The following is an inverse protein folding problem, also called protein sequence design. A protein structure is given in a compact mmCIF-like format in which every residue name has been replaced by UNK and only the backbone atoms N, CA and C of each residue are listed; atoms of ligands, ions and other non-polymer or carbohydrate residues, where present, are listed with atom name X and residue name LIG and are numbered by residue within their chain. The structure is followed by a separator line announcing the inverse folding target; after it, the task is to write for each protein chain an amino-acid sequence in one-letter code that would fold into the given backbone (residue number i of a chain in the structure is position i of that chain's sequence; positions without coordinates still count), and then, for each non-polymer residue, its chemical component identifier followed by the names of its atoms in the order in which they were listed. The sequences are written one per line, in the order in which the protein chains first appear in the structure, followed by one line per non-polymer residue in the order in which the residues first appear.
data_IF_186829705118
#
_entry.id   IF_186829705118
#
_cell.length_a   1.000
_cell.length_b   1.000
_cell.length_c   1.000
_cell.angle_alpha   90.00
_cell.angle_beta   90.00
_cell.angle_gamma   90.00
#
_symmetry.space_group_name_H-M   'P 1'
#
loop_
_entity.id
_entity.type
_entity.pdbx_description
1 polymer ?
#
# COMPACT_ATOMS: atom_id res chain seq x y z
N UNK A 1 32.09 3.25 1.43
CA UNK A 1 30.97 3.09 0.85
C UNK A 1 29.99 3.92 1.45
N UNK A 2 29.62 4.80 0.60
CA UNK A 2 28.62 5.75 1.06
C UNK A 2 27.18 5.25 1.43
N UNK A 3 26.42 5.52 2.26
CA UNK A 3 25.61 5.81 2.95
C UNK A 3 24.23 5.54 1.98
N UNK A 4 23.20 4.25 1.71
CA UNK A 4 22.09 4.26 1.13
C UNK A 4 21.55 5.85 0.53
N UNK A 5 20.89 6.02 -0.41
CA UNK A 5 19.86 7.07 -0.71
C UNK A 5 18.83 6.54 0.17
N UNK A 6 18.32 8.38 0.84
CA UNK A 6 16.97 7.94 1.62
C UNK A 6 15.91 7.24 0.77
N UNK A 7 14.58 6.50 0.86
CA UNK A 7 14.03 6.14 0.14
C UNK A 7 12.81 7.89 -0.57
N UNK A 8 12.84 7.13 -1.95
CA UNK A 8 12.47 8.50 -2.39
C UNK A 8 11.26 8.14 -3.79
N UNK A 9 10.01 8.95 -3.78
CA UNK A 9 9.10 8.99 -4.71
C UNK A 9 8.86 9.95 -5.91
N UNK A 10 9.06 10.14 -7.00
CA UNK A 10 9.10 11.16 -8.34
C UNK A 10 7.80 11.03 -8.72
N UNK A 11 7.39 11.69 -8.80
CA UNK A 11 6.25 12.06 -10.17
C UNK A 11 6.35 12.83 -11.25
N UNK A 12 6.91 12.66 -12.61
CA UNK A 12 6.89 13.62 -13.26
C UNK A 12 5.97 13.33 -14.75
N UNK A 13 5.68 14.27 -15.49
CA UNK A 13 4.82 14.12 -16.85
C UNK A 13 5.93 14.48 -17.65
N UNK A 14 5.41 13.69 -18.79
CA UNK A 14 6.43 13.28 -19.52
C UNK A 14 4.95 13.60 -21.15
N UNK A 15 5.34 14.87 -21.26
CA UNK A 15 4.66 14.66 -22.86
C UNK A 15 4.37 14.06 -24.02
N UNK A 16 5.79 12.73 -24.14
CA UNK A 16 5.82 12.50 -24.86
C UNK A 16 4.92 11.23 -25.90
N UNK A 17 4.15 10.80 -24.48
CA UNK A 17 3.10 10.02 -24.78
C UNK A 17 2.12 10.39 -23.92
N UNK A 18 2.22 11.54 -23.05
CA UNK A 18 1.37 12.02 -22.20
C UNK A 18 0.93 11.04 -21.46
N UNK A 19 1.99 11.01 -20.44
CA UNK A 19 2.05 9.83 -18.90
C UNK A 19 2.50 10.75 -17.57
N UNK A 20 2.06 10.26 -16.56
CA UNK A 20 3.12 10.34 -15.09
C UNK A 20 4.07 9.52 -15.22
N UNK A 21 5.27 9.18 -15.05
CA UNK A 21 5.86 8.35 -14.94
C UNK A 21 6.54 8.87 -13.36
N UNK A 22 5.63 7.81 -12.50
CA UNK A 22 5.73 7.66 -11.08
C UNK A 22 6.65 6.86 -10.73
N UNK A 23 8.24 7.00 -10.08
CA UNK A 23 9.59 6.26 -10.00
C UNK A 23 9.62 6.22 -8.42
N UNK A 24 10.55 5.55 -8.23
CA UNK A 24 11.06 5.41 -6.59
C UNK A 24 11.75 4.57 -6.64
N UNK A 25 12.96 5.17 -5.63
CA UNK A 25 13.97 4.59 -5.27
C UNK A 25 14.83 4.46 -3.74
N UNK A 26 15.98 3.46 -3.31
CA UNK A 26 16.02 3.11 -2.09
C UNK A 26 15.14 2.88 -0.91
N UNK A 27 14.20 1.79 -1.65
CA UNK A 27 13.27 0.87 -0.64
C UNK A 27 14.65 -0.22 -0.23
N UNK A 28 14.25 -0.84 1.26
CA UNK A 28 14.97 -1.78 1.51
C UNK A 28 15.31 -2.87 0.69
N UNK A 29 16.24 -3.87 0.66
CA UNK A 29 16.56 -4.54 0.20
C UNK A 29 14.87 -5.49 0.59
N UNK A 30 14.45 -5.70 1.54
CA UNK A 30 13.67 -6.62 1.46
C UNK A 30 11.91 -6.39 0.80
N UNK A 31 11.92 -5.17 0.15
CA UNK A 31 11.09 -5.05 -0.51
C UNK A 31 10.62 -5.82 -2.12
N UNK A 32 10.14 -6.28 -2.30
CA UNK A 32 9.99 -6.97 -3.33
C UNK A 32 9.21 -6.69 -4.41
N UNK A 33 8.07 -5.76 -4.23
CA UNK A 33 6.70 -5.20 -5.00
C UNK A 33 6.69 -3.90 -4.48
N UNK A 34 5.67 -3.18 -5.39
CA UNK A 34 5.37 -1.76 -4.92
C UNK A 34 4.15 -1.58 -5.07
N UNK A 35 3.22 -1.24 -4.40
CA UNK A 35 1.34 -0.65 -4.66
C UNK A 35 1.75 0.83 -5.49
N UNK A 36 1.49 0.79 -6.44
CA UNK A 36 1.18 2.64 -6.76
C UNK A 36 -0.07 3.09 -7.22
N UNK A 37 -0.71 4.12 -5.96
CA UNK A 37 -1.85 4.38 -6.13
C UNK A 37 -1.69 6.08 -6.28
N UNK A 38 -3.04 6.47 -6.49
CA UNK A 38 -2.74 7.89 -7.35
C UNK A 38 -4.97 8.53 -6.60
N UNK A 39 -4.62 9.87 -6.34
CA UNK A 39 -5.41 10.52 -5.31
C UNK A 39 -5.44 11.77 -5.99
N UNK A 40 -6.66 12.47 -6.39
CA UNK A 40 -6.77 14.33 -6.29
C UNK A 40 -7.44 14.50 -5.56
N UNK A 41 -7.87 13.70 -4.37
CA UNK A 41 -8.10 14.39 -3.28
C UNK A 41 -8.40 14.19 -1.75
N UNK A 42 -6.62 13.47 -1.88
CA UNK A 42 -6.16 12.23 -0.86
C UNK A 42 -6.50 11.80 0.47
N UNK A 43 -7.80 11.57 -0.43
CA UNK A 43 -8.67 10.52 0.67
C UNK A 43 -9.34 9.29 -0.15
N UNK A 44 -9.62 9.46 -1.30
CA UNK A 44 -9.63 8.14 -2.46
C UNK A 44 -8.76 8.07 -3.56
N UNK A 45 -7.95 6.51 -2.94
CA UNK A 45 -6.77 6.06 -3.66
C UNK A 45 -7.81 5.02 -5.01
N UNK A 46 -7.15 5.68 -6.02
CA UNK A 46 -7.08 4.07 -7.39
C UNK A 46 -5.86 3.68 -7.78
N UNK A 47 -5.76 2.30 -7.47
CA UNK A 47 -4.37 1.68 -8.04
C UNK A 47 -4.29 2.32 -9.40
N UNK A 48 -3.36 2.76 -9.98
CA UNK A 48 -2.44 2.93 -11.11
C UNK A 48 -2.50 2.11 -11.72
N UNK A 49 -3.20 1.66 -13.41
CA UNK A 49 -2.91 0.60 -13.98
C UNK A 49 -1.81 0.11 -14.13
N UNK A 50 -1.35 -1.00 -13.74
CA UNK A 50 -0.35 -1.68 -13.68
C UNK A 50 0.61 -1.45 -12.31
N UNK A 51 0.22 -1.15 -11.55
CA UNK A 51 0.25 -0.37 -10.41
C UNK A 51 -0.17 -1.49 -9.38
N UNK A 52 -0.44 -2.35 -9.25
CA UNK A 52 -1.08 -3.19 -7.94
C UNK A 52 0.46 -4.41 -7.43
N UNK A 53 1.00 -4.28 -8.28
CA UNK A 53 2.18 -5.31 -8.00
C UNK A 53 2.97 -4.96 -8.70
N UNK A 54 4.31 -3.73 -8.58
CA UNK A 54 5.15 -3.71 -9.53
C UNK A 54 6.88 -4.43 -8.69
N UNK A 55 6.54 -5.20 -9.17
CA UNK A 55 8.19 -5.88 -8.75
C UNK A 55 9.54 -4.37 -9.12
N UNK A 56 9.97 -4.52 -7.31
CA UNK A 56 10.75 -3.62 -6.84
C UNK A 56 12.50 -4.64 -6.95
N UNK A 57 13.31 -3.92 -8.15
CA UNK A 57 14.12 -4.54 -8.36
C UNK A 57 15.97 -3.90 -7.35
N UNK A 58 16.78 -3.77 -6.84
CA UNK A 58 17.14 -2.89 -6.23
C UNK A 58 17.05 -1.76 -5.31
N UNK A 59 15.64 -1.79 -5.28
CA UNK A 59 15.04 -0.77 -3.93
C UNK A 59 14.69 0.24 -4.75
N UNK A 60 14.53 0.10 -6.07
CA UNK A 60 13.81 1.08 -7.29
C UNK A 60 12.74 0.36 -7.91
N UNK A 61 12.23 1.46 -8.52
CA UNK A 61 11.02 0.89 -9.70
C UNK A 61 10.42 1.97 -10.71
N UNK A 62 9.03 1.94 -10.99
CA UNK A 62 8.78 3.20 -11.66
C UNK A 62 7.22 2.25 -12.39
N UNK A 63 6.12 3.28 -12.34
CA UNK A 63 4.93 2.98 -13.80
C UNK A 63 4.81 4.42 -14.30
N UNK A 64 3.73 3.96 -15.18
CA UNK A 64 3.69 5.27 -15.80
C UNK A 64 2.09 5.38 -16.01
N UNK A 65 1.56 6.12 -15.37
CA UNK A 65 0.23 6.76 -15.29
C UNK A 65 -0.77 7.34 -16.67
N UNK A 66 -1.11 6.65 -17.44
CA UNK A 66 -1.95 7.16 -18.23
C UNK A 66 -3.02 7.75 -18.35
N UNK A 67 -3.42 7.65 -17.05
CA UNK A 67 -5.00 8.04 -16.96
C UNK A 67 -5.21 9.09 -15.78
N UNK A 68 -4.01 9.76 -15.64
CA UNK A 68 -3.73 11.19 -14.58
C UNK A 68 -5.02 11.63 -15.18
N UNK A 69 -5.35 12.89 -14.12
CA UNK A 69 -6.45 14.06 -14.59
C UNK A 69 -5.29 15.41 -14.40
N UNK A 70 -6.13 15.70 -16.32
CA UNK A 70 -5.24 16.91 -16.31
C UNK A 70 -5.76 18.14 -15.84
N UNK A 71 -4.55 19.33 -15.62
CA UNK A 71 -4.65 20.73 -15.30
C UNK A 71 -5.23 19.96 -13.58
N UNK A 72 -5.26 19.20 -12.99
CA UNK A 72 -5.07 18.93 -11.59
C UNK A 72 -3.92 18.37 -10.73
N UNK A 73 -3.59 18.43 -9.75
CA UNK A 73 -3.12 17.74 -8.62
C UNK A 73 -2.86 16.62 -8.66
N UNK A 74 -2.09 15.91 -9.00
CA UNK A 74 -2.12 14.20 -8.86
C UNK A 74 -1.61 13.65 -7.97
N UNK A 75 -1.86 13.10 -6.42
CA UNK A 75 -1.15 12.92 -5.65
C UNK A 75 -0.89 11.37 -5.67
N UNK A 76 0.29 10.75 -5.91
CA UNK A 76 0.55 9.33 -5.92
C UNK A 76 1.27 9.23 -4.77
N UNK A 77 1.08 7.79 -3.97
CA UNK A 77 1.70 6.68 -3.21
C UNK A 77 2.01 5.63 -3.49
N UNK A 78 3.53 5.20 -3.30
CA UNK A 78 3.92 4.11 -3.04
C UNK A 78 4.16 3.60 -2.08
N UNK A 79 3.57 2.47 -2.16
CA UNK A 79 4.18 1.08 -1.01
C UNK A 79 4.78 0.54 -1.34
N UNK A 80 5.75 -0.57 -0.63
CA UNK A 80 6.84 -1.18 -0.49
C UNK A 80 5.39 -2.23 -0.01
N UNK A 81 6.30 -3.85 -0.43
CA UNK A 81 5.66 -4.49 0.20
C UNK A 81 6.54 -5.58 0.07
N UNK A 82 7.05 -6.50 1.54
CA UNK A 82 7.68 -7.43 1.59
C UNK A 82 6.83 -8.52 1.76
N UNK A 83 7.00 -9.76 0.77
CA UNK A 83 6.27 -11.09 0.10
C UNK A 83 7.09 -12.01 1.18
N UNK A 84 7.94 -12.06 2.08
CA UNK A 84 8.09 -12.68 2.73
C UNK A 84 7.31 -12.47 4.58
N UNK A 85 7.69 -13.92 5.72
CA UNK A 85 6.68 -14.07 6.35
C UNK A 85 6.99 -12.77 7.82
N UNK A 86 5.94 -12.90 8.65
CA UNK A 86 6.92 -11.90 9.69
C UNK A 86 7.46 -12.75 10.30
N UNK A 87 9.04 -12.02 10.95
CA UNK A 87 9.55 -12.42 11.76
C UNK A 87 10.38 -11.39 12.51
N UNK A 88 10.66 -12.07 13.78
CA UNK A 88 10.50 -11.32 14.93
C UNK A 88 11.97 -10.75 15.07
N UNK A 89 12.40 -9.90 15.22
CA UNK A 89 14.44 -9.30 15.43
C UNK A 89 15.04 -9.77 16.51
N UNK A 90 16.25 -10.27 15.76
CA UNK A 90 17.13 -11.02 17.07
C UNK A 90 17.12 -10.17 17.97
N UNK A 91 17.16 -10.38 19.59
CA UNK A 91 18.03 -9.28 20.71
C UNK A 91 17.02 -8.30 21.21
N UNK A 92 16.10 -8.67 21.72
CA UNK A 92 15.15 -7.62 22.32
C UNK A 92 15.66 -6.69 22.29
N UNK A 93 14.89 -5.35 22.72
CA UNK A 93 15.56 -4.30 23.46
C UNK A 93 16.54 -4.70 25.02
N UNK A 94 17.47 -3.93 25.50
CA UNK A 94 17.86 -4.03 27.06
C UNK A 94 15.99 -3.61 27.73
N UNK A 95 16.27 -4.52 28.78
CA UNK A 95 14.75 -4.37 29.72
C UNK A 95 15.14 -3.14 30.24
N UNK A 96 14.66 -2.02 30.81
CA UNK A 96 15.03 -0.87 32.26
C UNK A 96 14.11 -1.08 33.23
N UNK A 97 14.65 -0.73 34.06
CA UNK A 97 14.00 -0.75 35.74
C UNK A 97 14.09 0.47 36.32
N UNK A 98 12.78 1.02 36.80
CA UNK A 98 13.18 1.96 37.63
C UNK A 98 12.26 1.98 39.22
N UNK A 99 12.38 2.23 40.09
CA UNK A 99 11.59 2.93 41.50
C UNK A 99 11.09 3.90 40.78
N UNK A 100 9.42 3.91 40.95
CA UNK A 100 8.44 5.03 40.46
C UNK A 100 9.11 6.45 39.71
N UNK A 101 10.25 6.18 38.98
CA UNK A 101 10.80 6.94 37.94
C UNK A 101 10.75 6.61 36.72
N UNK A 102 11.10 7.43 35.94
CA UNK A 102 10.87 7.14 33.74
C UNK A 102 12.05 6.05 33.60
N UNK A 103 11.51 5.21 33.36
CA UNK A 103 12.19 4.35 32.21
C UNK A 103 12.46 4.41 31.04
N UNK A 104 13.91 3.92 29.92
CA UNK A 104 13.98 4.46 28.94
C UNK A 104 14.42 2.62 28.03
N UNK A 105 14.09 1.59 28.08
CA UNK A 105 14.54 0.77 27.30
C UNK A 105 15.10 0.88 25.94
N UNK A 106 16.18 0.60 26.02
CA UNK A 106 16.92 -0.14 24.56
C UNK A 106 16.34 -0.58 23.60
N UNK A 107 16.26 0.25 22.31
CA UNK A 107 15.52 -0.68 21.25
C UNK A 107 16.85 -1.68 20.98
N UNK A 108 16.03 -3.19 20.01
CA UNK A 108 15.89 -4.29 19.75
C UNK A 108 17.39 -4.01 18.88
N UNK A 109 18.42 -4.98 18.65
CA UNK A 109 19.49 -4.81 17.70
C UNK A 109 19.06 -4.81 16.57
N UNK A 110 19.48 -5.00 14.93
CA UNK A 110 19.12 -5.12 13.59
C UNK A 110 17.27 -4.68 13.24
N UNK A 111 17.24 -3.68 13.75
CA UNK A 111 15.87 -2.88 14.15
C UNK A 111 15.94 -2.35 12.86
N UNK A 112 15.11 -2.03 11.62
CA UNK A 112 14.94 -1.32 10.22
C UNK A 112 13.82 -0.32 10.30
N UNK A 113 13.76 0.76 9.31
CA UNK A 113 12.58 1.28 9.05
C UNK A 113 11.79 0.72 8.47
N UNK A 114 10.18 0.74 8.89
CA UNK A 114 8.95 -0.21 8.86
C UNK A 114 8.80 -1.15 9.57
N UNK A 115 9.64 -1.32 10.53
CA UNK A 115 9.11 -3.11 11.43
C UNK A 115 8.73 -2.45 12.33
N UNK A 116 7.83 -3.24 12.86
CA UNK A 116 6.60 -2.84 14.01
C UNK A 116 7.39 -3.29 15.47
N UNK A 117 7.69 -1.89 16.39
CA UNK A 117 8.06 -1.98 17.08
C UNK A 117 6.88 -1.95 18.14
N UNK A 118 7.23 -3.03 19.10
CA UNK A 118 5.99 -3.27 19.84
C UNK A 118 6.77 -2.62 21.81
N UNK A 119 6.69 -1.94 22.85
CA UNK A 119 7.12 -1.08 23.89
C UNK A 119 5.58 -1.88 24.82
N UNK A 120 6.45 -3.22 25.53
CA UNK A 120 5.86 -3.45 26.58
C UNK A 120 6.32 -3.12 28.14
N UNK A 121 5.34 -2.33 28.56
CA UNK A 121 5.86 -1.79 30.55
C UNK A 121 4.41 -2.28 31.25
N UNK A 122 5.30 -2.49 32.44
CA UNK A 122 4.11 -2.77 33.66
C UNK A 122 4.93 -2.41 34.85
N UNK A 123 4.27 -2.11 35.70
CA UNK A 123 4.77 -1.40 37.13
C UNK A 123 3.49 -1.94 38.05
N UNK A 124 4.55 -2.30 39.39
CA UNK A 124 3.76 -2.79 40.65
C UNK A 124 2.31 -1.98 40.52
N UNK A 125 1.05 -2.98 40.77
CA UNK A 125 -0.33 -2.15 41.79
C UNK A 125 -0.06 -2.34 42.95
N UNK A 126 -0.11 -0.98 43.72
CA UNK A 126 -0.38 -0.88 45.04
C UNK A 126 -1.44 0.02 45.34
N UNK A 127 -2.13 -0.06 46.70
CA UNK A 127 -2.89 0.71 46.75
C UNK A 127 -2.43 2.35 46.14
N UNK A 128 -2.00 2.98 45.93
CA UNK A 128 -1.85 4.14 44.80
C UNK A 128 -2.08 3.29 43.37
N UNK A 129 -2.82 3.70 42.61
CA UNK A 129 -2.54 3.32 41.09
C UNK A 129 -1.34 3.99 40.47
N UNK A 130 -0.37 3.78 39.87
CA UNK A 130 1.00 4.04 39.07
C UNK A 130 -0.21 3.98 37.67
N UNK A 131 0.09 5.32 37.03
CA UNK A 131 -0.65 5.49 35.35
C UNK A 131 0.85 5.58 34.76
N UNK A 132 1.39 4.37 33.71
CA UNK A 132 2.17 4.65 32.61
C UNK A 132 1.95 5.46 31.63
N UNK A 133 2.52 6.47 31.19
CA UNK A 133 2.39 7.43 29.69
C UNK A 133 3.08 6.85 29.01
N UNK A 134 2.04 7.00 27.79
CA UNK A 134 2.26 6.66 26.42
C UNK A 134 3.30 7.31 25.98
N UNK A 135 4.51 7.02 25.47
CA UNK A 135 5.73 7.66 24.92
C UNK A 135 4.89 8.55 23.36
N UNK A 136 5.78 9.81 23.26
CA UNK A 136 5.21 10.47 22.26
C UNK A 136 5.40 9.71 20.65
N UNK A 137 4.26 9.68 19.52
CA UNK A 137 4.65 8.94 18.44
C UNK A 137 4.19 7.36 18.43
N UNK A 138 3.93 7.10 19.74
CA UNK A 138 3.07 5.61 19.96
C UNK A 138 2.15 5.62 20.13
N UNK A 139 1.32 4.59 19.22
CA UNK A 139 -0.28 4.06 19.36
C UNK A 139 -0.06 3.10 20.38
N UNK A 140 -1.48 3.57 21.53
CA UNK A 140 -1.68 2.00 22.36
C UNK A 140 -2.55 1.26 22.01
N UNK A 141 -1.91 0.13 22.55
CA UNK A 141 -2.69 -1.07 22.05
C UNK A 141 -3.39 -1.48 23.36
N UNK A 142 -2.92 -1.80 24.59
CA UNK A 142 -3.73 -2.04 26.05
C UNK A 142 -3.00 -1.04 26.60
N UNK A 143 -3.86 -0.39 27.58
CA UNK A 143 -4.11 0.40 29.10
C UNK A 143 -4.24 -0.46 30.26
N UNK A 144 -4.24 -0.50 31.39
CA UNK A 144 -4.54 -0.96 32.20
C UNK A 144 -4.05 -0.04 33.57
N UNK A 145 -3.05 1.24 33.72
CA UNK A 145 -2.77 1.89 34.49
C UNK A 145 -1.13 1.24 34.91
N UNK A 146 -1.61 -0.03 35.23
CA UNK A 146 -0.07 -0.78 35.59
C UNK A 146 0.25 -1.77 34.82
N UNK A 147 -0.53 -1.81 33.62
CA UNK A 147 0.14 -2.72 31.87
C UNK A 147 0.08 -1.60 31.16
N UNK A 148 0.62 -1.45 30.38
CA UNK A 148 0.90 -1.13 28.99
C UNK A 148 1.35 -1.73 27.88
N UNK A 149 1.00 -1.80 26.85
CA UNK A 149 1.61 -2.30 25.73
C UNK A 149 0.84 -1.21 24.29
N UNK A 150 2.18 -0.95 23.67
CA UNK A 150 2.05 0.16 22.36
C UNK A 150 3.02 0.07 21.48
N UNK A 151 2.34 0.12 20.34
CA UNK A 151 3.32 0.11 18.74
C UNK A 151 3.31 0.92 18.28
N UNK A 152 5.03 1.13 17.10
CA UNK A 152 5.41 2.33 16.80
C UNK A 152 5.43 1.99 15.48
N UNK A 153 5.60 1.92 14.10
CA UNK A 153 6.53 1.97 12.48
C UNK A 153 7.80 2.35 12.78
N UNK A 154 8.57 1.99 13.06
CA UNK A 154 10.37 2.52 13.38
C UNK A 154 10.49 3.31 11.78
N UNK A 155 11.22 4.74 12.34
CA UNK A 155 11.14 5.93 11.81
C UNK A 155 12.68 5.35 11.05
N UNK A 156 14.05 5.71 9.98
CA UNK A 156 15.10 5.72 9.67
C UNK A 156 15.96 6.38 11.34
N UNK A 157 15.33 7.17 11.35
CA UNK A 157 16.17 7.52 13.04
C UNK A 157 15.42 7.35 14.12
N UNK A 158 15.20 5.93 14.35
CA UNK A 158 14.15 6.01 15.99
C UNK A 158 15.39 5.87 16.75
N UNK A 159 14.54 6.41 17.57
CA UNK A 159 15.19 6.94 19.51
C UNK A 159 14.38 5.98 20.03
N UNK A 160 14.90 5.65 21.18
CA UNK A 160 14.51 4.38 22.38
C UNK A 160 13.52 5.56 22.77
N UNK A 161 12.29 4.22 23.17
CA UNK A 161 10.98 5.27 23.66
C UNK A 161 11.11 5.80 25.56
N UNK A 162 10.66 6.80 26.20
CA UNK A 162 10.78 6.99 27.71
C UNK A 162 9.27 6.82 27.94
N UNK A 163 9.15 5.53 29.06
CA UNK A 163 7.76 5.45 29.80
C UNK A 163 7.59 6.42 30.90
N UNK A 164 7.30 7.43 30.68
CA UNK A 164 6.85 8.19 32.34
C UNK A 164 6.10 7.30 33.08
N UNK A 165 6.03 7.69 35.00
CA UNK A 165 5.06 7.37 35.84
C UNK A 165 4.38 8.07 36.26
N UNK A 166 3.21 8.46 36.24
CA UNK A 166 2.75 9.27 36.74
C UNK A 166 1.36 8.87 38.43
N UNK A 167 1.27 9.70 39.14
CA UNK A 167 1.21 8.99 40.26
C UNK A 167 2.06 7.81 41.10
N UNK A 168 1.77 6.70 41.83
CA UNK A 168 2.55 5.83 42.76
C UNK A 168 2.88 6.29 43.90
N UNK A 169 3.46 5.49 44.65
CA UNK A 169 4.04 5.70 45.50
C UNK A 169 5.93 5.57 45.35
N UNK A 170 6.78 6.13 46.35
CA UNK A 170 7.67 5.55 45.63
C UNK A 170 7.62 4.32 46.72
N UNK A 171 8.65 3.16 46.09
CA UNK A 171 8.89 1.87 45.91
C UNK A 171 8.12 0.87 44.88
N UNK A 172 7.16 1.82 43.90
CA UNK A 172 6.67 1.09 42.73
C UNK A 172 7.58 0.86 41.70
N UNK A 173 8.00 -0.71 41.63
CA UNK A 173 9.05 -0.93 40.52
C UNK A 173 8.19 -0.91 39.24
N UNK A 174 9.24 -0.17 38.29
CA UNK A 174 8.59 -0.06 37.18
C UNK A 174 9.78 -0.73 35.73
N UNK A 175 8.93 -1.10 34.82
CA UNK A 175 10.11 -2.53 33.99
C UNK A 175 9.12 -1.90 32.22
N UNK A 176 10.34 -1.94 31.27
CA UNK A 176 10.02 -1.86 30.01
C UNK A 176 10.71 -2.25 29.54
N UNK A 177 10.35 -2.73 28.28
CA UNK A 177 11.49 -3.56 27.11
C UNK A 177 10.70 -3.20 25.52
N UNK A 178 11.31 -3.06 24.73
CA UNK A 178 10.94 -2.75 23.44
C UNK A 178 11.71 -4.33 22.52
N UNK A 179 10.48 -4.89 21.34
CA UNK A 179 10.81 -5.89 20.80
C UNK A 179 10.44 -5.28 19.47
N UNK A 180 11.55 -6.05 18.50
CA UNK A 180 10.66 -5.15 17.16
C UNK A 180 10.19 -6.56 16.03
N UNK A 181 9.22 -6.34 14.84
CA UNK A 181 8.74 -7.49 14.11
C UNK A 181 8.64 -6.95 13.24
N UNK A 182 9.74 -7.49 11.91
CA UNK A 182 9.44 -7.55 10.41
C UNK A 182 8.44 -7.96 9.87
N UNK A 183 7.72 -7.20 9.51
CA UNK A 183 6.27 -7.71 8.09
C UNK A 183 4.67 -7.79 9.28
N UNK A 184 5.14 -7.41 10.59
CA UNK A 184 3.80 -7.36 10.88
C UNK A 184 3.02 -6.10 11.19
N UNK A 185 1.60 -6.01 11.18
CA UNK A 185 0.87 -5.15 11.59
C UNK A 185 0.58 -4.71 12.68
N UNK A 186 -0.61 -4.09 12.66
CA UNK A 186 -1.04 -3.58 14.28
C UNK A 186 -1.71 -5.11 14.78
N UNK A 187 -2.42 -5.14 15.85
CA UNK A 187 -3.25 -6.26 16.32
C UNK A 187 -4.34 -6.03 15.49
N UNK A 188 -5.06 -7.37 15.42
CA UNK A 188 -6.65 -7.63 15.14
C UNK A 188 -7.66 -7.96 16.35
N UNK A 189 -6.75 -8.66 17.75
CA UNK A 189 -7.29 -9.21 18.58
C UNK A 189 -6.39 -9.21 19.59
N UNK A 190 -7.16 -8.64 20.92
CA UNK A 190 -6.80 -9.01 21.78
C UNK A 190 -7.40 -9.80 23.19
N UNK A 191 -7.01 -11.07 24.07
CA UNK A 191 -7.75 -11.56 25.07
C UNK A 191 -6.43 -11.59 26.22
N UNK A 192 -7.56 -11.41 27.40
CA UNK A 192 -7.13 -11.18 28.85
C UNK A 192 -7.73 -12.31 29.36
N UNK A 193 -6.55 -12.49 30.27
CA UNK A 193 -7.29 -13.79 31.72
C UNK A 193 -6.13 -12.83 32.92
N UNK A 194 -7.04 -12.43 34.26
CA UNK A 194 -6.27 -11.93 35.08
C UNK A 194 -6.82 -12.64 36.60
N UNK A 195 -5.68 -13.01 37.08
CA UNK A 195 -5.48 -14.21 38.36
C UNK A 195 -5.52 -13.34 39.50
N UNK A 196 -6.27 -13.29 40.66
CA UNK A 196 -6.22 -12.30 41.77
C UNK A 196 -5.46 -12.60 42.96
N UNK A 197 -4.43 -13.98 42.75
CA UNK A 197 -3.73 -14.08 43.77
C UNK A 197 -2.90 -15.51 43.15
N UNK A 198 -1.77 -15.64 42.16
CA UNK A 198 -1.38 -16.84 41.46
C UNK A 198 0.12 -16.92 41.83
N UNK A 199 0.54 -17.95 42.24
CA UNK A 199 1.99 -18.23 41.85
C UNK A 199 2.19 -17.78 40.60
N UNK A 200 1.63 -19.12 39.74
CA UNK A 200 1.84 -18.70 38.65
C UNK A 200 0.93 -18.07 37.52
N UNK A 201 1.41 -17.99 36.40
CA UNK A 201 0.62 -16.67 35.16
C UNK A 201 -0.41 -17.67 34.14
N UNK A 202 -1.72 -17.11 34.04
CA UNK A 202 -2.47 -18.04 32.89
C UNK A 202 -2.08 -16.91 31.55
N UNK A 203 -1.75 -17.55 30.64
CA UNK A 203 -1.52 -16.98 29.34
C UNK A 203 -2.59 -17.57 28.11
N UNK A 204 -3.71 -16.51 27.86
CA UNK A 204 -4.86 -17.05 27.26
C UNK A 204 -5.01 -17.87 26.05
N UNK A 205 -6.02 -18.18 25.68
CA UNK A 205 -5.69 -18.90 24.62
C UNK A 205 -6.57 -17.63 23.36
N UNK A 206 -6.28 -18.45 22.01
CA UNK A 206 -6.31 -17.73 20.68
C UNK A 206 -7.09 -18.29 20.19
N UNK A 207 -8.83 -18.33 19.55
CA UNK A 207 -9.90 -18.90 18.45
C UNK A 207 -9.46 -18.26 17.18
N UNK A 208 -9.19 -19.63 16.10
CA UNK A 208 -9.04 -18.57 14.45
C UNK A 208 -8.02 -17.71 14.06
N UNK A 209 -6.84 -17.80 14.91
CA UNK A 209 -5.66 -17.20 13.94
C UNK A 209 -5.76 -17.26 12.86
N UNK A 210 -5.60 -16.09 11.81
CA UNK A 210 -5.10 -16.48 10.27
C UNK A 210 -4.07 -16.81 9.97
N UNK A 211 -3.95 -17.47 9.01
CA UNK A 211 -2.21 -18.29 8.55
C UNK A 211 -1.29 -17.08 8.49
N UNK A 212 0.33 -17.18 8.56
CA UNK A 212 1.06 -16.06 8.39
C UNK A 212 0.96 -15.23 9.53
N UNK A 213 0.06 -14.83 10.47
CA UNK A 213 -0.26 -14.16 11.82
C UNK A 213 0.66 -14.27 12.96
N UNK A 214 1.01 -13.40 13.41
CA UNK A 214 1.94 -13.63 15.22
C UNK A 214 0.97 -13.47 16.16
N UNK A 215 1.37 -14.34 16.72
CA UNK A 215 0.69 -14.17 18.22
C UNK A 215 1.69 -14.22 19.30
N UNK A 216 1.42 -12.75 19.95
CA UNK A 216 1.96 -12.90 21.31
C UNK A 216 1.31 -13.08 22.18
N UNK A 217 2.20 -13.47 23.59
CA UNK A 217 1.87 -13.78 24.77
C UNK A 217 2.70 -12.55 25.80
N UNK A 218 1.76 -11.78 26.36
CA UNK A 218 2.92 -10.44 27.10
C UNK A 218 2.03 -10.51 28.57
N UNK A 219 2.73 -10.47 29.81
CA UNK A 219 2.57 -11.29 31.20
C UNK A 219 2.69 -10.01 32.06
N UNK A 220 2.36 -10.12 33.12
CA UNK A 220 2.42 -9.78 34.20
C UNK A 220 2.28 -10.14 35.20
N UNK A 221 2.92 -9.86 36.48
CA UNK A 221 2.90 -10.21 38.08
C UNK A 221 3.12 -9.11 38.70
N UNK A 222 2.46 -9.02 40.42
CA UNK A 222 2.30 -7.90 41.04
C UNK A 222 3.43 -8.38 42.41
N UNK A 223 4.52 -9.15 42.00
CA UNK A 223 5.65 -9.04 42.24
C UNK A 223 7.23 -10.07 41.75
N UNK A 224 8.05 -10.02 42.03
CA UNK A 224 9.08 -10.54 41.43
C UNK A 224 9.41 -11.74 41.13
N UNK A 225 10.35 -12.30 40.66
CA UNK A 225 10.40 -13.85 40.91
C UNK A 225 11.67 -13.82 39.94
N UNK A 226 12.30 -15.41 41.06
CA UNK A 226 13.59 -15.92 40.28
C UNK A 226 13.73 -16.26 39.28
N UNK A 227 13.18 -16.58 38.67
CA UNK A 227 12.90 -17.35 37.17
C UNK A 227 11.34 -17.26 37.12
N UNK A 228 10.99 -17.24 34.97
CA UNK A 228 10.15 -17.68 34.54
C UNK A 228 9.77 -18.87 33.66
N UNK A 229 9.24 -20.08 33.79
CA UNK A 229 10.11 -20.90 32.43
C UNK A 229 8.35 -20.97 31.44
N UNK A 230 8.89 -20.50 30.04
CA UNK A 230 7.32 -20.94 29.07
C UNK A 230 7.63 -22.77 28.81
N UNK A 231 6.79 -23.42 28.59
CA UNK A 231 6.52 -24.12 28.00
C UNK A 231 7.44 -24.09 26.47
N UNK A 232 8.35 -24.93 26.26
CA UNK A 232 9.28 -25.51 25.20
C UNK A 232 9.10 -25.36 24.01
N UNK A 233 7.98 -24.40 23.47
CA UNK A 233 7.08 -24.33 22.09
C UNK A 233 7.56 -23.21 21.82
N UNK A 234 7.59 -22.11 22.30
CA UNK A 234 7.79 -20.78 21.60
C UNK A 234 8.95 -19.88 21.76
N UNK A 235 9.24 -18.67 21.05
CA UNK A 235 9.76 -18.15 20.64
C UNK A 235 10.20 -16.94 21.96
N UNK A 236 10.94 -17.06 23.28
CA UNK A 236 11.15 -16.30 24.34
C UNK A 236 11.76 -14.97 23.54
N UNK A 237 10.92 -13.48 24.44
CA UNK A 237 11.51 -12.42 23.72
C UNK A 237 11.88 -12.09 25.56
N UNK A 238 11.64 -12.02 26.31
CA UNK A 238 12.04 -11.67 27.76
C UNK A 238 11.54 -11.65 28.70
N UNK A 239 12.44 -11.96 29.85
CA UNK A 239 11.58 -12.24 31.42
C UNK A 239 12.47 -11.29 32.24
N UNK A 240 11.70 -10.86 32.37
CA UNK A 240 12.61 -9.38 33.36
C UNK A 240 11.87 -8.85 35.03
N UNK A 241 12.08 -9.23 35.90
CA UNK A 241 11.83 -9.33 37.71
C UNK A 241 12.99 -8.04 37.98
N UNK A 242 12.14 -7.33 39.03
CA UNK A 242 12.74 -6.05 39.26
C UNK A 242 12.60 -6.22 40.95
N UNK A 243 13.08 -5.97 41.68
CA UNK A 243 13.49 -5.60 43.26
C UNK A 243 13.57 -4.79 43.95
N UNK A 244 13.67 -3.20 43.16
CA UNK A 244 14.02 -2.06 43.22
C UNK A 244 13.34 -1.65 44.68
N UNK A 245 12.01 -1.77 43.92
CA UNK A 245 10.79 -1.19 44.94
C UNK A 245 10.29 -2.35 45.70
N UNK A 246 8.93 -2.35 45.07
CA UNK A 246 7.56 -3.72 46.04
C UNK A 246 7.94 -4.71 45.11
N UNK A 247 8.71 -4.80 44.30
CA UNK A 247 8.51 -6.29 43.24
C UNK A 247 7.77 -6.34 42.07
N UNK A 248 7.90 -6.48 41.11
CA UNK A 248 7.35 -6.53 40.09
C UNK A 248 7.85 -7.41 38.67
N UNK A 249 7.12 -8.61 37.90
CA UNK A 249 8.22 -8.85 37.37
C UNK A 249 6.85 -9.15 36.05
N UNK A 250 7.99 -9.57 34.77
CA UNK A 250 7.24 -8.69 33.07
C UNK A 250 8.14 -10.19 32.59
N UNK A 251 6.84 -10.87 31.57
CA UNK A 251 7.18 -11.97 30.98
C UNK A 251 6.62 -11.51 29.26
N UNK A 252 6.79 -12.08 28.17
CA UNK A 252 6.74 -11.90 26.71
C UNK A 252 7.41 -13.06 25.88
N UNK A 253 6.73 -13.85 25.07
CA UNK A 253 6.75 -14.98 24.38
C UNK A 253 6.03 -14.46 22.96
N UNK A 254 6.09 -15.62 21.90
CA UNK A 254 5.76 -15.13 20.53
C UNK A 254 5.64 -16.57 19.65
N UNK A 255 4.67 -16.56 19.02
CA UNK A 255 4.94 -17.98 18.13
C UNK A 255 4.50 -17.14 16.43
N UNK A 256 4.39 -17.60 15.61
CA UNK A 256 4.04 -17.28 14.12
C UNK A 256 3.45 -17.84 13.62
N UNK A 257 2.33 -17.96 13.20
CA UNK A 257 1.30 -18.90 12.90
C UNK A 257 1.86 -19.53 11.45
N UNK A 258 2.39 -20.45 11.18
CA UNK A 258 2.22 -20.81 9.74
C UNK A 258 1.30 -21.15 9.13
N UNK A 259 0.47 -22.04 9.72
CA UNK A 259 -1.23 -22.02 9.03
C UNK A 259 -2.25 -22.08 9.53
N UNK A 260 -3.32 -21.82 8.96
CA UNK A 260 -4.87 -21.49 10.13
C UNK A 260 -5.08 -22.59 10.83
N UNK A 261 -5.34 -22.27 12.34
CA UNK A 261 -5.29 -23.31 13.07
C UNK A 261 -6.80 -22.64 14.24
N UNK A 262 -7.27 -23.47 14.14
CA UNK A 262 -8.42 -23.02 14.84
C UNK A 262 -8.42 -22.44 16.37
N UNK A 263 -7.31 -22.68 16.55
CA UNK A 263 -7.04 -22.72 18.20
C UNK A 263 -5.66 -22.25 18.52
N UNK A 264 -5.22 -21.44 19.04
CA UNK A 264 -4.05 -21.61 20.09
C UNK A 264 -4.35 -21.93 21.31
N UNK A 265 -3.79 -22.98 22.00
CA UNK A 265 -4.62 -23.20 23.49
C UNK A 265 -4.11 -22.53 24.71
N UNK A 266 -5.15 -22.17 25.42
CA UNK A 266 -4.63 -21.52 27.18
C UNK A 266 -3.34 -22.21 27.44
N UNK A 267 -2.19 -21.02 28.19
CA UNK A 267 -0.71 -22.04 28.45
C UNK A 267 -1.17 -21.43 30.12
N UNK A 268 0.34 -21.79 30.68
CA UNK A 268 0.77 -21.37 32.07
C UNK A 268 2.07 -21.14 32.27
N UNK A 269 2.23 -19.70 32.30
CA UNK A 269 4.36 -19.41 32.57
C UNK A 269 4.06 -20.11 34.35
N UNK A 270 5.06 -21.07 34.18
CA UNK A 270 5.46 -21.04 35.51
C UNK A 270 6.55 -20.63 36.00
N UNK A 271 6.27 -20.29 37.71
CA UNK A 271 7.04 -18.96 38.01
C UNK A 271 7.69 -19.62 39.19
N UNK A 272 8.81 -19.29 39.40
CA UNK A 272 9.53 -19.74 40.63
C UNK A 272 10.16 -18.75 41.18
N UNK A 273 10.50 -18.93 42.23
CA UNK A 273 10.36 -17.55 43.31
C UNK A 273 9.13 -16.04 43.75
N UNK A 274 9.21 -15.29 44.64
CA UNK A 274 8.29 -14.33 44.79
C UNK A 274 7.30 -15.02 45.41
N UNK A 275 6.33 -13.80 45.98
CA UNK A 275 5.22 -14.60 46.14
C UNK A 275 3.92 -14.72 45.55
N UNK A 276 2.81 -15.26 45.90
CA UNK A 276 1.48 -15.46 44.88
C UNK A 276 1.03 -14.23 44.65
N UNK A 277 0.83 -13.80 43.89
CA UNK A 277 0.25 -11.78 43.19
C UNK A 277 -1.04 -11.99 42.73
N UNK A 278 -1.16 -10.77 42.48
CA UNK A 278 -2.08 -10.51 41.35
C UNK A 278 -1.34 -10.74 39.92
N UNK A 279 -1.68 -11.36 38.94
CA UNK A 279 -1.35 -11.44 37.62
C UNK A 279 -2.11 -10.99 36.66
N UNK A 280 -1.60 -10.78 35.03
CA UNK A 280 -2.39 -10.48 34.03
C UNK A 280 -1.37 -11.34 32.93
N UNK A 281 -2.44 -11.98 32.23
CA UNK A 281 -2.01 -12.67 31.09
C UNK A 281 -2.70 -11.77 29.56
N UNK A 282 -1.81 -11.36 28.81
CA UNK A 282 -2.31 -11.41 27.52
C UNK A 282 -2.19 -11.41 26.27
N UNK A 283 -2.76 -11.96 25.26
CA UNK A 283 -2.84 -12.40 24.05
C UNK A 283 -3.15 -11.85 22.72
N UNK A 284 -2.31 -11.63 22.26
CA UNK A 284 -2.60 -10.32 20.67
C UNK A 284 -2.34 -11.25 19.77
N UNK A 285 -2.88 -11.23 18.55
CA UNK A 285 -2.61 -11.90 16.91
C UNK A 285 -2.61 -10.47 16.13
N UNK A 286 -1.29 -10.22 15.55
CA UNK A 286 -0.90 -9.60 14.77
C UNK A 286 -0.86 -9.66 13.28
N UNK A 287 -1.68 -8.99 12.34
CA UNK A 287 -1.36 -9.35 11.03
C UNK A 287 0.03 -9.48 10.05
N UNK A 288 -0.17 -9.79 8.92
CA UNK A 288 0.83 -9.03 7.94
C UNK A 288 0.83 -7.81 7.41
N UNK A 289 1.71 -6.99 7.64
CA UNK A 289 2.00 -5.77 7.28
C UNK A 289 1.41 -5.79 5.86
N UNK A 290 0.49 -5.09 5.56
CA UNK A 290 0.13 -4.69 3.85
C UNK A 290 1.55 -4.01 2.83
N UNK A 291 2.31 -3.10 3.59
CA UNK A 291 3.82 -2.40 3.46
C UNK A 291 4.40 -2.40 4.63
N UNK A 292 5.44 -2.14 4.39
CA UNK A 292 7.17 -1.80 4.64
C UNK A 292 7.09 -0.59 5.15
N UNK A 293 7.34 0.19 3.99
CA UNK A 293 7.48 1.50 3.71
C UNK A 293 6.04 2.23 2.87
N UNK A 294 5.81 3.54 3.03
CA UNK A 294 4.41 4.18 2.30
C UNK A 294 5.54 5.70 2.24
N UNK A 295 5.59 6.13 0.83
CA UNK A 295 6.01 7.36 0.42
C UNK A 295 5.04 8.14 -0.66
N UNK A 296 4.85 9.54 -0.90
CA UNK A 296 4.14 10.16 -1.91
C UNK A 296 4.83 11.03 -2.55
N UNK A 297 4.36 11.81 -3.55
CA UNK A 297 4.80 12.45 -4.36
C UNK A 297 3.76 13.14 -5.33
N UNK A 298 3.67 14.23 -5.31
CA UNK A 298 2.53 15.44 -6.23
C UNK A 298 3.01 15.90 -7.49
N UNK A 299 2.19 15.71 -8.86
CA UNK A 299 2.26 16.47 -9.66
C UNK A 299 1.42 17.09 -10.28
N UNK A 300 1.18 18.01 -11.08
CA UNK A 300 0.02 18.67 -11.84
C UNK A 300 0.10 19.01 -13.32
N UNK A 301 -0.48 17.85 -13.81
CA UNK A 301 0.13 17.90 -15.68
C UNK A 301 -1.25 18.69 -16.31
N UNK A 302 -0.18 19.85 -17.23
CA UNK A 302 -0.84 20.79 -18.31
C UNK A 302 -0.74 19.78 -19.30
N UNK A 303 -2.12 19.76 -20.01
CA UNK A 303 -2.17 19.27 -21.29
C UNK A 303 -2.07 20.19 -22.23
N UNK A 304 -1.70 20.86 -22.80
CA UNK A 304 -1.66 21.62 -24.81
C UNK A 304 -2.75 21.18 -25.41
N UNK A 305 -3.23 19.90 -25.46
CA UNK A 305 -4.39 19.34 -26.51
C UNK A 305 -4.76 17.85 -25.75
N UNK A 306 -6.05 17.92 -26.42
CA UNK A 306 -7.07 16.36 -26.14
C UNK A 306 -5.77 15.31 -26.63
N UNK A 307 -5.86 14.22 -26.34
CA UNK A 307 -4.94 12.64 -26.54
C UNK A 307 -6.27 11.78 -26.66
N UNK A 308 -6.12 10.94 -27.79
CA UNK A 308 -6.55 9.64 -28.27
C UNK A 308 -5.42 9.05 -27.22
N UNK A 309 -5.32 8.03 -26.00
CA UNK A 309 -4.73 6.91 -25.34
C UNK A 309 -5.05 5.61 -26.08
N UNK A 310 -4.04 4.78 -26.10
CA UNK A 310 -3.72 3.29 -25.79
C UNK A 310 -3.60 2.55 -24.62
N UNK A 311 -3.96 2.51 -23.73
CA UNK A 311 -3.46 1.98 -22.39
C UNK A 311 -2.42 0.77 -22.57
N UNK A 312 -2.93 -0.32 -23.85
CA UNK A 312 -2.62 -1.17 -23.67
C UNK A 312 -1.17 -1.09 -24.84
N UNK A 313 -1.44 0.01 -25.48
CA UNK A 313 -0.10 -0.10 -26.69
C UNK A 313 0.13 1.97 -26.27
N UNK A 314 1.18 2.46 -25.55
CA UNK A 314 1.01 3.68 -25.22
C UNK A 314 2.35 3.71 -26.38
N UNK A 315 2.78 3.34 -27.31
CA UNK A 315 3.20 3.52 -28.48
C UNK A 315 2.34 4.39 -29.61
N UNK A 316 0.99 3.96 -29.49
CA UNK A 316 0.02 4.53 -30.12
C UNK A 316 -0.42 5.57 -29.60
N UNK A 317 -0.34 6.09 -28.74
CA UNK A 317 -1.03 7.60 -27.64
C UNK A 317 -0.57 8.52 -29.20
N UNK A 318 -1.71 9.43 -29.37
CA UNK A 318 -1.56 10.44 -30.48
C UNK A 318 -2.23 12.00 -29.37
N UNK A 319 -1.47 12.81 -29.56
CA UNK A 319 -2.25 14.26 -29.12
C UNK A 319 -3.10 14.53 -30.68
N UNK A 320 -4.21 15.01 -30.39
CA UNK A 320 -5.07 15.44 -31.42
C UNK A 320 -5.65 16.93 -31.29
N UNK A 321 -5.78 17.23 -32.03
CA UNK A 321 -6.21 18.66 -32.37
C UNK A 321 -8.24 18.62 -32.84
N UNK A 322 -9.16 18.25 -31.66
CA UNK A 322 -10.03 18.47 -32.03
C UNK A 322 -10.63 19.83 -32.67
N UNK A 323 -11.50 19.40 -33.40
CA UNK A 323 -11.98 20.63 -34.40
C UNK A 323 -13.75 21.05 -34.11
N UNK A 324 -14.23 19.88 -33.68
CA UNK A 324 -15.65 19.69 -33.44
C UNK A 324 -16.39 18.54 -32.33
N UNK A 325 -17.35 18.65 -31.78
CA UNK A 325 -17.91 17.90 -31.08
C UNK A 325 -19.14 17.59 -31.37
N UNK A 326 -20.04 16.87 -31.62
CA UNK A 326 -21.01 16.29 -31.91
C UNK A 326 -22.20 16.91 -30.39
N UNK A 327 -23.75 16.95 -30.39
CA UNK A 327 -23.85 16.14 -29.26
C UNK A 327 -24.36 15.13 -28.48
N UNK A 328 -24.06 15.30 -27.37
CA UNK A 328 -23.40 13.74 -26.35
C UNK A 328 -24.92 13.16 -26.52
N UNK A 329 -25.29 12.20 -26.43
CA UNK A 329 -26.57 11.56 -26.69
C UNK A 329 -26.46 10.39 -25.65
N UNK A 330 -27.29 9.43 -25.11
CA UNK A 330 -27.60 8.44 -24.50
C UNK A 330 -28.84 7.94 -25.02
N UNK A 331 -28.83 6.69 -26.07
CA UNK A 331 -29.84 5.92 -26.70
C UNK A 331 -30.41 5.12 -25.45
N UNK A 332 -32.26 5.76 -25.46
CA UNK A 332 -33.17 4.88 -24.32
C UNK A 332 -32.97 3.53 -25.08
N UNK A 333 -32.65 2.74 -23.59
CA UNK A 333 -33.40 1.16 -24.21
C UNK A 333 -34.79 1.15 -23.59
N UNK A 334 -35.55 2.06 -23.47
CA UNK A 334 -37.03 2.19 -23.07
C UNK A 334 -37.87 1.75 -24.60
N UNK A 335 -38.91 0.47 -24.30
CA UNK A 335 -39.65 0.90 -25.30
C UNK A 335 -41.24 0.90 -25.05
N UNK A 336 -42.22 1.96 -25.91
CA UNK A 336 -43.38 1.78 -24.98
C UNK A 336 -44.19 0.53 -25.93
N UNK A 337 -45.16 0.02 -25.34
CA UNK A 337 -45.83 -0.91 -26.48
C UNK A 337 -47.62 -0.79 -25.75
N UNK A 338 -48.49 -0.26 -27.00
CA UNK A 338 -49.82 -0.63 -27.02
C UNK A 338 -50.41 -1.98 -26.98
N UNK A 339 -50.88 -2.45 -26.47
CA UNK A 339 -51.48 -3.60 -25.75
C UNK A 339 -52.81 -3.63 -26.26
N UNK A 340 -53.63 -4.73 -27.09
CA UNK A 340 -54.82 -4.39 -27.29
C UNK A 340 -55.46 -4.72 -26.07
N UNK A 341 -56.59 -3.42 -25.61
CA UNK A 341 -57.32 -4.33 -24.62
C UNK A 341 -57.19 -3.52 -23.04
N UNK A 342 -55.64 -2.22 -23.64
CA UNK A 342 -55.69 -1.48 -22.77
C UNK A 342 -55.93 -0.28 -22.90
N UNK A 343 -55.91 1.17 -21.83
CA UNK A 343 -56.41 1.89 -22.50
C UNK A 343 -55.02 2.90 -22.65
N UNK A 344 -54.01 2.34 -21.99
CA UNK A 344 -52.67 2.79 -21.94
C UNK A 344 -51.34 2.12 -22.09
N UNK A 345 -50.40 2.67 -22.69
CA UNK A 345 -49.24 1.69 -23.20
C UNK A 345 -48.76 0.84 -21.74
N UNK A 346 -48.16 -0.19 -22.09
CA UNK A 346 -46.76 -0.36 -21.67
C UNK A 346 -45.39 0.11 -21.33
N UNK A 347 -44.99 0.27 -20.84
CA UNK A 347 -43.45 0.92 -21.22
C UNK A 347 -42.75 -0.25 -20.66
N UNK A 348 -41.73 -0.35 -21.13
CA UNK A 348 -40.65 -1.61 -20.65
C UNK A 348 -39.42 -0.62 -20.36
N UNK A 349 -39.27 -0.22 -18.87
CA UNK A 349 -37.82 0.75 -18.39
C UNK A 349 -36.82 0.03 -18.19
N UNK A 350 -35.67 0.82 -18.33
CA UNK A 350 -34.38 -0.14 -18.54
C UNK A 350 -33.27 1.10 -18.05
N UNK A 351 -32.15 0.89 -18.34
CA UNK A 351 -31.06 1.76 -17.74
C UNK A 351 -30.44 2.68 -18.92
N UNK A 352 -30.28 3.91 -18.96
CA UNK A 352 -30.03 4.75 -20.82
C UNK A 352 -28.55 3.95 -21.44
N UNK A 353 -28.70 3.48 -22.53
CA UNK A 353 -27.49 3.47 -23.19
C UNK A 353 -26.20 4.08 -22.79
N UNK A 354 -24.63 3.94 -23.06
CA UNK A 354 -23.86 4.74 -22.75
C UNK A 354 -23.72 5.92 -23.37
N UNK A 355 -22.95 7.32 -23.41
CA UNK A 355 -22.77 8.18 -24.00
C UNK A 355 -22.28 8.39 -25.67
N UNK A 356 -23.31 8.59 -26.23
CA UNK A 356 -22.19 8.39 -27.87
C UNK A 356 -21.91 9.64 -28.61
N UNK A 357 -21.27 10.07 -28.93
CA UNK A 357 -20.81 11.78 -29.94
C UNK A 357 -19.78 11.38 -30.93
N UNK A 358 -19.87 12.14 -31.66
CA UNK A 358 -18.92 12.07 -32.96
C UNK A 358 -17.33 13.47 -32.69
N UNK A 359 -16.33 12.56 -32.73
CA UNK A 359 -15.75 14.14 -31.97
C UNK A 359 -15.13 13.97 -34.02
N UNK A 360 -14.82 15.28 -34.14
CA UNK A 360 -13.94 15.93 -35.29
C UNK A 360 -12.47 16.65 -34.95
N UNK A 361 -11.74 15.45 -35.45
CA UNK A 361 -10.51 15.86 -35.57
C UNK A 361 -9.35 16.47 -36.81
N UNK A 362 -9.01 17.30 -36.20
CA UNK A 362 -8.32 17.76 -37.77
C UNK A 362 -6.84 17.69 -37.96
N UNK A 363 -5.98 17.09 -38.76
CA UNK A 363 -4.94 16.96 -39.50
C UNK A 363 -4.08 17.74 -40.06
N UNK A 364 -3.47 18.28 -39.97
CA UNK A 364 -2.69 19.24 -40.93
C UNK A 364 -2.01 18.36 -42.40
N UNK A 365 -1.99 17.46 -42.45
CA UNK A 365 -1.37 16.40 -43.35
C UNK A 365 -1.29 14.85 -43.56
N UNK A 366 -1.57 14.41 -44.76
CA UNK A 366 -1.95 12.96 -44.87
C UNK A 366 -1.11 12.28 -43.88
N UNK A 367 0.20 12.35 -43.83
CA UNK A 367 1.11 11.65 -43.07
C UNK A 367 0.35 11.19 -41.64
N UNK A 368 -0.10 12.79 -40.79
CA UNK A 368 -0.92 12.85 -39.29
C UNK A 368 -1.99 12.41 -39.59
N UNK A 369 -3.01 12.00 -40.63
CA UNK A 369 -4.10 11.24 -40.56
C UNK A 369 -3.86 9.85 -40.28
N UNK A 370 -2.89 9.61 -41.29
CA UNK A 370 -2.16 7.95 -41.70
C UNK A 370 -2.07 7.91 -40.07
N UNK A 371 -0.81 8.42 -39.35
CA UNK A 371 -0.46 8.28 -38.13
C UNK A 371 -1.49 7.85 -36.91
N UNK A 372 -2.78 8.83 -37.35
CA UNK A 372 -3.71 8.84 -36.44
C UNK A 372 -4.79 7.46 -36.63
N UNK A 373 -5.05 7.16 -37.64
CA UNK A 373 -5.47 6.15 -38.66
C UNK A 373 -5.16 4.79 -37.41
N UNK A 374 -3.62 4.70 -37.79
CA UNK A 374 -3.20 3.45 -37.58
C UNK A 374 -3.44 3.39 -35.46
N UNK A 375 -3.13 4.36 -35.01
CA UNK A 375 -3.83 4.26 -33.51
C UNK A 375 -4.85 3.24 -33.70
N UNK A 376 -6.10 4.18 -34.23
CA UNK A 376 -7.29 3.33 -34.14
C UNK A 376 -7.78 2.08 -34.71
N UNK A 377 -6.98 1.68 -35.80
CA UNK A 377 -6.70 0.10 -35.71
C UNK A 377 -6.69 -1.09 -35.20
N UNK A 378 -6.17 -0.76 -33.81
CA UNK A 378 -5.92 -1.80 -32.88
C UNK A 378 -7.45 -2.30 -32.66
N UNK A 379 -8.22 -1.68 -32.36
CA UNK A 379 -10.13 -1.76 -32.06
C UNK A 379 -10.20 -1.70 -31.12
N UNK A 380 -9.06 -1.61 -29.50
CA UNK A 380 -9.23 -1.84 -28.49
C UNK A 380 -9.68 -0.42 -27.86
N UNK A 381 -10.26 -0.67 -26.71
CA UNK A 381 -11.10 0.16 -26.06
C UNK A 381 -9.98 1.53 -25.76
N UNK A 382 -9.97 2.74 -26.21
CA UNK A 382 -9.23 4.00 -26.06
C UNK A 382 -9.43 4.58 -24.81
N UNK A 383 -8.55 5.35 -24.41
CA UNK A 383 -8.67 6.54 -23.27
C UNK A 383 -8.76 7.84 -23.84
N UNK A 384 -9.73 8.60 -23.97
CA UNK A 384 -9.82 10.15 -24.11
C UNK A 384 -9.54 10.84 -23.62
N UNK A 385 -8.56 11.83 -23.34
CA UNK A 385 -8.40 12.62 -22.44
C UNK A 385 -8.31 14.29 -22.95
N UNK A 386 -9.68 14.95 -22.48
CA UNK A 386 -9.18 16.19 -22.34
C UNK A 386 -8.17 16.90 -21.72
N UNK A 387 -7.97 17.96 -22.63
CA UNK A 387 -7.24 19.22 -21.94
C UNK A 387 -6.77 19.62 -20.56
N UNK A 388 -8.14 19.67 -20.04
CA UNK A 388 -8.68 20.16 -18.73
C UNK A 388 -9.70 19.40 -17.85
N UNK A 389 -10.26 19.51 -16.89
CA UNK A 389 -11.45 18.67 -16.31
C UNK A 389 -12.78 19.75 -16.56
N UNK A 390 -12.65 20.72 -16.60
CA UNK A 390 -13.70 21.81 -17.44
C UNK A 390 -14.16 21.38 -19.09
N UNK A 391 -13.19 21.04 -19.49
CA UNK A 391 -13.19 20.84 -20.95
C UNK A 391 -14.63 20.31 -21.65
N UNK A 392 -15.09 20.58 -22.87
CA UNK A 392 -16.12 20.37 -23.34
C UNK A 392 -15.87 18.60 -23.83
N UNK A 393 -15.19 18.33 -24.46
CA UNK A 393 -14.12 16.98 -24.37
C UNK A 393 -14.43 16.47 -23.27
N UNK A 394 -15.16 15.56 -22.87
CA UNK A 394 -15.35 14.29 -22.08
C UNK A 394 -13.64 13.37 -22.26
N UNK A 395 -13.20 13.13 -20.81
CA UNK A 395 -12.45 12.34 -20.64
C UNK A 395 -13.24 10.76 -20.21
N UNK A 396 -12.93 10.33 -21.20
CA UNK A 396 -13.57 8.94 -21.13
C UNK A 396 -12.70 7.86 -21.47
N UNK A 397 -13.38 6.53 -21.11
CA UNK A 397 -12.81 5.30 -22.25
C UNK A 397 -14.02 5.39 -23.08
N UNK A 398 -13.21 4.96 -23.99
CA UNK A 398 -14.66 4.97 -25.83
C UNK A 398 -13.92 3.81 -26.51
N UNK A 399 -15.09 3.32 -27.66
CA UNK A 399 -14.65 2.55 -28.75
C UNK A 399 -14.99 3.52 -29.64
N UNK A 400 -13.74 3.23 -30.89
CA UNK A 400 -14.40 4.30 -32.23
C UNK A 400 -14.78 3.20 -33.43
N UNK A 401 -16.25 4.11 -33.95
CA UNK A 401 -16.81 3.08 -34.99
C UNK A 401 -15.94 3.61 -36.09
N UNK A 402 -16.82 3.14 -37.09
CA UNK A 402 -16.59 3.64 -38.80
C UNK A 402 -16.28 4.85 -38.90
N UNK A 403 -14.91 5.02 -38.87
CA UNK A 403 -14.23 6.45 -39.46
C UNK A 403 -14.64 7.04 -40.87
N UNK A 404 -15.11 8.32 -40.74
CA UNK A 404 -15.04 9.17 -42.27
C UNK A 404 -13.96 10.24 -42.19
N UNK A 405 -13.41 9.95 -43.61
CA UNK A 405 -12.49 10.69 -43.65
C UNK A 405 -12.73 11.85 -45.07
N UNK A 406 -12.71 13.22 -44.40
CA UNK A 406 -12.88 14.48 -45.35
C UNK A 406 -11.76 15.40 -45.70
N UNK A 407 -12.62 16.52 -46.54
CA UNK A 407 -11.38 17.33 -46.88
C UNK A 407 -12.62 18.63 -47.23
N UNK A 408 -12.43 19.50 -46.77
CA UNK A 408 -13.20 21.02 -46.81
C UNK A 408 -12.98 21.70 -47.77
N UNK A 409 -11.97 21.08 -49.03
CA UNK A 409 -11.65 21.55 -49.93
C UNK A 409 -10.80 20.61 -51.36
N UNK A 410 -10.58 20.70 -52.50
CA UNK A 410 -10.14 19.88 -53.04
C UNK A 410 -8.56 19.92 -53.23
N UNK A 411 -7.97 20.97 -52.85
CA UNK A 411 -6.71 21.44 -52.52
C UNK A 411 -6.59 21.52 -51.09
N UNK A 412 -7.13 21.46 -50.16
CA UNK A 412 -6.65 21.42 -48.68
C UNK A 412 -5.60 20.37 -48.37
N UNK A 413 -4.49 20.90 -47.53
CA UNK A 413 -3.47 20.10 -46.90
C UNK A 413 -4.68 19.14 -45.79
N UNK A 414 -5.27 19.92 -44.89
CA UNK A 414 -5.57 19.41 -43.80
C UNK A 414 -7.08 18.28 -44.20
N UNK A 415 -6.91 16.99 -43.13
CA UNK A 415 -8.12 16.32 -42.81
C UNK A 415 -8.77 16.61 -41.96
N UNK A 416 -10.38 16.27 -42.01
CA UNK A 416 -11.24 16.04 -41.14
C UNK A 416 -11.36 14.54 -40.98
N UNK A 417 -11.15 14.06 -39.54
CA UNK A 417 -11.52 12.68 -39.23
C UNK A 417 -13.08 12.57 -38.25
N UNK A 418 -13.89 12.19 -38.99
CA UNK A 418 -14.89 12.01 -37.57
C UNK A 418 -15.55 10.45 -37.45
N UNK A 419 -14.91 10.47 -35.74
CA UNK A 419 -14.29 9.69 -34.76
C UNK A 419 -15.86 9.39 -34.38
N UNK A 420 -16.83 8.54 -34.54
CA UNK A 420 -17.90 7.97 -33.99
C UNK A 420 -17.29 7.32 -32.53
N UNK A 421 -17.75 7.85 -31.09
CA UNK A 421 -17.56 7.20 -30.04
C UNK A 421 -17.89 7.03 -29.32
N UNK A 422 -18.60 5.58 -28.82
CA UNK A 422 -19.43 4.75 -27.44
C UNK A 422 -18.47 4.70 -26.48
N UNK A 423 -18.87 5.49 -25.40
CA UNK A 423 -18.30 5.50 -24.12
C UNK A 423 -18.38 3.91 -23.70
N UNK A 424 -17.30 3.39 -22.84
CA UNK A 424 -17.07 2.30 -22.58
C UNK A 424 -16.65 1.84 -21.02
N UNK A 425 -16.53 1.12 -20.22
CA UNK A 425 -16.11 0.90 -19.14
C UNK A 425 -14.90 0.66 -18.83
N UNK A 426 -14.22 1.35 -18.24
CA UNK A 426 -12.73 1.37 -18.03
C UNK A 426 -12.20 -0.21 -17.92
N UNK A 427 -11.43 -0.40 -18.64
CA UNK A 427 -10.61 -1.79 -18.98
C UNK A 427 -10.30 -2.23 -17.44
N UNK A 428 -10.07 -3.55 -16.86
CA UNK A 428 -9.52 -3.99 -15.76
C UNK A 428 -7.79 -3.59 -15.69
N UNK A 429 -7.70 -2.86 -14.16
CA UNK A 429 -6.81 -2.14 -14.40
C UNK A 429 -5.30 -3.21 -14.06
N UNK A 430 -5.47 -4.32 -14.61
CA UNK A 430 -4.37 -5.64 -14.78
C UNK A 430 -3.62 -5.38 -16.56
N UNK A 431 -4.59 -4.96 -17.62
CA UNK A 431 -4.40 -5.16 -18.53
C UNK A 431 -3.65 -3.19 -18.83
N UNK A 432 -1.95 -3.74 -18.91
CA UNK A 432 -1.17 -2.12 -19.04
C UNK A 432 -0.64 -2.52 -19.81
N UNK A 433 -0.03 -1.68 -20.89
CA UNK A 433 1.68 -1.46 -21.48
C UNK A 433 2.84 -0.99 -20.88
N UNK A 434 3.73 -1.86 -20.41
CA UNK A 434 4.85 -1.41 -19.75
C UNK A 434 5.35 -0.27 -20.97
N UNK A 435 6.24 0.80 -20.75
CA UNK A 435 7.35 1.63 -21.71
C UNK A 435 8.59 1.18 -21.28
N UNK A 436 9.24 0.74 -21.93
CA UNK A 436 10.78 0.45 -21.86
C UNK A 436 11.28 1.39 -22.48
N UNK A 437 12.45 2.39 -21.70
CA UNK A 437 12.75 3.70 -22.55
C UNK A 437 14.35 3.07 -22.54
N UNK A 438 14.95 4.03 -23.29
CA UNK A 438 16.70 3.87 -23.64
C UNK A 438 17.28 3.96 -22.04
N UNK A 439 16.67 4.82 -20.91
CA UNK A 439 16.83 5.67 -19.78
C UNK A 439 16.46 4.18 -18.52
N UNK A 440 15.58 3.21 -18.92
CA UNK A 440 15.40 2.24 -18.67
C UNK A 440 16.35 0.98 -18.93
N UNK A 441 16.92 0.88 -20.12
CA UNK A 441 17.98 0.07 -20.35
C UNK A 441 18.68 0.39 -19.28
N UNK A 442 19.67 1.66 -19.11
CA UNK A 442 20.72 2.52 -18.71
C UNK A 442 20.83 2.19 -17.01
N UNK A 443 19.25 2.33 -16.70
CA UNK A 443 19.09 1.83 -15.36
C UNK A 443 19.32 0.06 -14.72
N UNK A 444 18.59 -0.18 -15.85
CA UNK A 444 18.51 -1.78 -16.25
C UNK A 444 19.94 -2.36 -16.01
N UNK A 445 20.42 -2.24 -16.64
CA UNK A 445 22.13 -2.82 -16.88
C UNK A 445 23.40 -2.16 -16.89
N UNK A 446 23.81 -2.43 -15.94
CA UNK A 446 25.44 -2.05 -15.31
C UNK A 446 26.21 -1.98 -16.65
N UNK A 447 26.38 -2.76 -17.72
CA UNK A 447 27.14 -2.65 -18.74
C UNK A 447 26.27 -3.58 -20.12
N UNK A 448 27.11 -3.11 -21.47
CA UNK A 448 26.37 -4.00 -22.59
C UNK A 448 26.74 -4.77 -22.45
N UNK A 449 27.78 -5.38 -22.16
CA UNK A 449 27.96 -6.88 -21.93
C UNK A 449 26.83 -8.00 -21.09
N UNK A 450 26.15 -6.74 -19.98
CA UNK A 450 25.01 -7.25 -19.35
C UNK A 450 23.56 -7.38 -20.06
N UNK A 451 23.26 -6.43 -21.04
CA UNK A 451 23.13 -6.54 -22.23
C UNK A 451 22.55 -7.57 -23.14
N UNK A 452 23.46 -8.02 -23.71
CA UNK A 452 24.01 -8.75 -24.45
C UNK A 452 23.54 -10.83 -23.95
N UNK A 453 23.86 -10.69 -22.53
CA UNK A 453 23.48 -11.82 -21.45
C UNK A 453 21.98 -11.66 -21.82
N UNK A 454 21.55 -10.85 -21.41
CA UNK A 454 19.53 -10.93 -20.85
C UNK A 454 18.96 -11.29 -22.37
N UNK A 455 19.62 -10.67 -23.45
CA UNK A 455 18.80 -10.54 -24.61
C UNK A 455 19.89 -11.16 -25.86
N UNK A 456 18.87 -11.76 -26.47
CA UNK A 456 19.97 -12.64 -27.88
C UNK A 456 20.45 -11.40 -28.61
N UNK A 457 19.71 -10.73 -28.94
CA UNK A 457 20.15 -9.34 -29.89
C UNK A 457 19.13 -7.77 -29.40
N UNK A 458 19.65 -6.71 -30.20
CA UNK A 458 18.61 -5.83 -30.10
C UNK A 458 17.54 -5.77 -30.33
N UNK A 459 17.11 -6.69 -31.33
CA UNK A 459 15.43 -6.59 -31.64
C UNK A 459 14.60 -7.12 -30.61
N UNK A 460 15.54 -8.21 -29.76
CA UNK A 460 14.55 -8.68 -28.57
C UNK A 460 14.30 -7.07 -27.30
N UNK A 461 14.71 -6.33 -27.52
CA UNK A 461 14.83 -5.20 -26.94
C UNK A 461 13.48 -4.49 -26.85
N UNK A 462 13.55 -4.66 -28.56
CA UNK A 462 12.23 -3.88 -28.83
C UNK A 462 11.02 -4.57 -28.28
N UNK A 463 10.82 -5.70 -28.40
CA UNK A 463 10.00 -6.54 -27.73
C UNK A 463 9.39 -6.01 -25.97
N UNK A 464 10.56 -5.71 -25.59
CA UNK A 464 10.55 -5.46 -23.98
C UNK A 464 9.91 -4.42 -24.07
N UNK A 465 10.10 -3.51 -24.79
CA UNK A 465 8.95 -1.85 -25.41
C UNK A 465 7.45 -2.15 -25.60
N UNK A 466 7.43 -3.41 -26.52
CA UNK A 466 6.17 -3.55 -26.70
C UNK A 466 5.77 -5.25 -26.94
N UNK A 467 4.79 -5.66 -26.40
CA UNK A 467 4.24 -7.27 -26.97
C UNK A 467 3.77 -6.96 -28.25
N UNK A 468 4.81 -7.18 -29.28
CA UNK A 468 4.85 -6.13 -30.60
C UNK A 468 3.97 -7.18 -31.86
N UNK A 469 2.72 -7.64 -31.23
CA UNK A 469 1.79 -7.70 -32.62
C UNK A 469 2.27 -6.39 -33.59
N UNK A 470 2.65 -6.84 -34.79
CA UNK A 470 2.57 -5.87 -35.84
C UNK A 470 1.40 -6.41 -36.71
N UNK A 471 0.25 -5.03 -36.38
CA UNK A 471 -0.64 -4.57 -37.18
C UNK A 471 0.03 -4.41 -38.81
N UNK A 472 0.00 -5.34 -39.52
CA UNK A 472 0.32 -4.78 -40.98
C UNK A 472 -0.95 -4.17 -41.72
N UNK A 473 -0.76 -2.67 -41.98
CA UNK A 473 -2.00 -2.29 -42.72
C UNK A 473 -2.73 -2.76 -44.00
#
# INVERSE_FOLDING_TARGET
MTAPAAPAVSATYLDDLSRVRVSWTGFPSAVDSARVERSTDGIRWSVVRGGDTVPVSRGGGHVDDYEFTAGAENTYRVSGADGGPIIGVDNPGTAATADNDTVTPGLPDDWREGDLLLLFAVARKTGFAPALVVPAGWTTLTDRGDYLLCAKRAAANETAPSVAVTGGASGVDVIAQVMAYRNADLPQTATNIVTGSGQDVALPSVSNPPAGSLNLWAAKKDSEWTSAAPSTVYGPIGSTSSALGSGVAMYWDYTVIGAATPVVPQRTLTVTGGAAAVNVGISYVFGKAPYVLRRTASVTPVLSGAWIKVPQRPSLNRRIVVSDISSITRPSRTATHDVIGRTLPVAISDVQGSRRFTLTVMTESQQQADDVENSLLSGLPMFLQACDPGAVIPTAYVVVGDIDRSKQGHRGRRRFLALPMTEVAAPTPTIYGGTYTYQDVLDGYASYAGVLADVVDYSALVDKISDGEIVVP
#
